data_IF_564616845719
#
_entry.id   IF_564616845719
#
_cell.length_a   1.000
_cell.length_b   1.000
_cell.length_c   1.000
_cell.angle_alpha   90.00
_cell.angle_beta   90.00
_cell.angle_gamma   90.00
#
_symmetry.space_group_name_H-M   'P 1'
#
loop_
_entity.id
_entity.type
_entity.pdbx_description
1 polymer ?
#
# COMPACT_ATOMS: atom_id res chain seq x y z
N UNK A 1 0.41 6.04 -10.47
CA UNK A 1 0.32 7.49 -9.16
C UNK A 1 1.19 7.39 -8.17
N UNK A 2 1.61 8.42 -7.66
CA UNK A 2 2.39 8.54 -6.50
C UNK A 2 3.26 7.46 -6.13
N UNK A 3 2.37 7.16 -5.21
CA UNK A 3 2.58 6.05 -4.13
C UNK A 3 3.15 4.69 -4.92
N UNK A 4 2.40 4.49 -5.63
CA UNK A 4 3.09 3.01 -6.83
C UNK A 4 4.11 3.51 -7.24
N UNK A 5 5.01 4.78 -7.71
CA UNK A 5 6.15 5.12 -8.29
C UNK A 5 6.99 4.56 -7.19
N UNK A 6 6.86 5.31 -5.77
CA UNK A 6 7.57 5.42 -5.04
C UNK A 6 7.57 3.53 -4.42
N UNK A 7 6.96 2.66 -4.28
CA UNK A 7 6.88 1.47 -3.60
C UNK A 7 7.76 0.38 -4.76
N UNK A 8 7.61 1.14 -6.40
CA UNK A 8 8.81 0.49 -7.02
C UNK A 8 10.24 0.97 -6.85
N UNK A 9 10.49 1.89 -5.88
CA UNK A 9 11.93 2.44 -5.64
C UNK A 9 12.25 3.83 -6.12
N UNK A 10 11.36 4.50 -6.87
CA UNK A 10 12.13 6.20 -7.34
C UNK A 10 12.41 6.66 -6.27
N UNK A 11 13.31 7.84 -6.70
CA UNK A 11 13.65 8.59 -5.57
C UNK A 11 12.55 9.55 -5.03
N UNK A 12 11.49 9.80 -6.22
CA UNK A 12 10.66 10.82 -5.95
C UNK A 12 9.93 11.11 -7.17
N UNK A 13 8.70 11.55 -7.28
CA UNK A 13 7.67 12.13 -8.04
C UNK A 13 7.56 13.47 -8.45
N UNK A 14 7.88 14.17 -9.78
CA UNK A 14 7.41 15.35 -10.23
C UNK A 14 6.20 15.72 -10.54
N UNK A 15 5.69 16.58 -10.14
CA UNK A 15 3.90 16.54 -10.79
C UNK A 15 3.71 18.45 -10.82
N UNK A 16 2.72 18.14 -11.80
CA UNK A 16 2.47 20.11 -11.51
C UNK A 16 0.54 19.86 -12.10
N UNK A 17 0.15 19.69 -13.41
CA UNK A 17 -1.26 19.73 -13.66
C UNK A 17 -2.09 18.98 -12.78
N UNK A 18 -1.85 17.92 -12.49
CA UNK A 18 -2.62 17.24 -10.96
C UNK A 18 -2.80 17.85 -9.76
N UNK A 19 -2.09 18.76 -9.16
CA UNK A 19 -2.28 19.65 -8.67
C UNK A 19 -2.47 20.90 -9.20
N UNK A 20 -2.18 21.46 -10.10
CA UNK A 20 -2.81 22.76 -10.44
C UNK A 20 -3.93 22.78 -11.49
N UNK A 21 -4.49 21.83 -11.26
CA UNK A 21 -5.76 21.47 -12.07
C UNK A 21 -7.05 21.02 -11.04
N UNK A 22 -6.12 20.29 -9.70
CA UNK A 22 -7.40 20.28 -8.49
C UNK A 22 -8.47 20.98 -8.35
N UNK A 23 -9.61 20.52 -8.18
CA UNK A 23 -10.38 21.68 -7.35
C UNK A 23 -10.08 22.08 -6.33
N UNK A 24 -9.15 21.79 -5.55
CA UNK A 24 -8.54 22.00 -4.32
C UNK A 24 -6.87 21.90 -4.69
N UNK A 25 -6.10 22.77 -4.89
CA UNK A 25 -4.73 22.15 -5.26
C UNK A 25 -4.13 22.17 -4.09
N UNK A 26 -4.34 22.77 -3.08
CA UNK A 26 -3.57 23.08 -1.62
C UNK A 26 -3.77 21.77 -0.80
N UNK A 27 -4.99 20.66 -0.87
CA UNK A 27 -5.43 19.70 -0.28
C UNK A 27 -4.87 18.22 -1.01
N UNK A 28 -4.91 18.86 -2.51
CA UNK A 28 -4.40 18.12 -3.28
C UNK A 28 -2.77 17.98 -3.37
N UNK A 29 -2.12 18.87 -3.20
CA UNK A 29 -0.26 19.02 -2.89
C UNK A 29 -0.32 18.43 -1.60
N UNK A 30 -0.93 18.40 -0.65
CA UNK A 30 -0.76 17.64 0.98
C UNK A 30 -0.95 15.87 0.41
N UNK A 31 -2.05 15.68 -0.31
CA UNK A 31 -2.08 14.54 -0.73
C UNK A 31 -1.15 13.28 -1.20
N UNK A 32 -0.34 14.26 -2.36
CA UNK A 32 0.76 14.13 -3.25
C UNK A 32 1.40 13.82 -2.44
N UNK A 33 2.12 14.62 -0.81
CA UNK A 33 3.49 14.69 -0.10
C UNK A 33 2.73 13.46 0.91
N UNK A 34 1.79 13.31 1.12
CA UNK A 34 1.71 12.06 1.91
C UNK A 34 1.61 10.36 1.39
N UNK A 35 1.24 11.06 -0.01
CA UNK A 35 0.98 9.30 -0.83
C UNK A 35 2.81 9.06 -1.08
N UNK A 36 4.07 10.19 -1.39
CA UNK A 36 5.18 9.60 -1.29
C UNK A 36 5.92 9.80 -0.27
N UNK A 37 5.34 10.40 0.81
CA UNK A 37 5.85 9.54 2.24
C UNK A 37 5.53 8.11 2.58
N UNK A 38 3.86 7.58 2.56
CA UNK A 38 3.64 6.37 2.68
C UNK A 38 4.32 5.53 1.25
N UNK A 39 4.41 5.82 0.07
CA UNK A 39 5.26 5.10 -1.15
C UNK A 39 6.78 4.54 -0.79
N UNK A 40 7.50 5.79 -0.02
CA UNK A 40 8.75 5.68 0.62
C UNK A 40 9.04 4.47 1.85
N UNK A 41 7.91 5.07 2.86
CA UNK A 41 7.72 3.79 3.88
C UNK A 41 7.58 2.57 3.19
N UNK A 42 6.26 1.83 2.52
CA UNK A 42 6.03 0.85 2.02
C UNK A 42 7.49 0.13 1.09
N UNK A 43 8.05 0.76 0.46
CA UNK A 43 9.02 0.71 -0.25
C UNK A 43 10.33 -0.18 0.76
N UNK A 44 10.42 0.75 1.54
CA UNK A 44 11.34 0.35 2.94
C UNK A 44 11.32 -0.77 3.67
N UNK A 45 9.73 -0.81 3.82
CA UNK A 45 9.07 -1.94 4.61
C UNK A 45 9.50 -3.14 3.85
N UNK A 46 9.74 -3.47 2.61
CA UNK A 46 9.46 -4.65 1.98
C UNK A 46 8.04 -5.43 1.83
N UNK A 47 7.52 -4.45 0.52
CA UNK A 47 5.80 -4.96 0.69
C UNK A 47 6.06 -6.61 0.29
N UNK A 48 4.40 -7.11 0.88
CA UNK A 48 4.19 -8.85 0.34
C UNK A 48 4.49 -8.83 -1.01
N UNK A 49 5.06 -10.56 -1.01
CA UNK A 49 4.92 -10.79 -2.60
C UNK A 49 3.57 -11.32 -2.59
N UNK A 50 2.81 -10.98 -4.03
CA UNK A 50 2.02 -10.98 -4.69
C UNK A 50 2.13 -13.18 -4.69
N UNK A 51 0.71 -13.60 -4.29
CA UNK A 51 0.94 -14.85 -4.01
C UNK A 51 -0.49 -15.36 -4.88
N UNK A 52 -0.55 -16.53 -5.85
CA UNK A 52 -1.82 -16.92 -6.85
C UNK A 52 -2.54 -17.12 -6.13
N UNK A 53 -1.83 -18.48 -5.24
CA UNK A 53 -2.74 -18.82 -4.35
C UNK A 53 -3.06 -18.01 -2.82
N UNK A 54 -4.86 -17.87 -2.57
CA UNK A 54 -4.92 -17.38 -1.39
C UNK A 54 -4.71 -18.53 -0.54
N UNK A 55 -4.04 -17.92 1.02
CA UNK A 55 -3.93 -18.35 2.13
C UNK A 55 -5.11 -18.27 3.00
N UNK A 56 -5.95 -19.56 3.63
CA UNK A 56 -6.76 -19.09 3.87
C UNK A 56 -5.97 -18.61 5.56
N UNK A 57 -7.06 -17.64 5.79
CA UNK A 57 -6.79 -16.20 7.09
C UNK A 57 -7.01 -17.43 8.33
N UNK A 58 -7.65 -18.08 8.46
CA UNK A 58 -8.22 -19.60 9.24
C UNK A 58 -7.88 -20.75 8.93
N UNK A 59 -6.54 -21.44 9.49
CA UNK A 59 -6.41 -22.95 9.21
C UNK A 59 -7.20 -23.51 10.26
N UNK A 60 -8.16 -23.95 9.20
CA UNK A 60 -8.96 -25.34 9.25
C UNK A 60 -8.39 -26.32 10.11
N UNK A 61 -7.11 -26.57 9.85
CA UNK A 61 -6.22 -27.96 10.09
C UNK A 61 -6.05 -28.10 11.42
N UNK A 62 -7.01 -28.83 12.78
CA UNK A 62 -6.04 -28.56 13.91
C UNK A 62 -7.24 -29.28 15.39
N UNK A 63 -8.75 -29.00 14.84
CA UNK A 63 -9.24 -29.47 16.21
C UNK A 63 -9.79 -30.86 15.32
N UNK A 64 -9.45 -31.96 16.23
CA UNK A 64 -10.55 -32.95 16.08
C UNK A 64 -11.43 -32.83 17.19
N UNK A 65 -12.42 -32.58 16.54
CA UNK A 65 -13.41 -32.59 17.57
C UNK A 65 -14.09 -33.26 18.82
N UNK A 66 -12.88 -34.64 18.95
CA UNK A 66 -13.12 -35.77 20.10
C UNK A 66 -12.43 -35.02 21.25
N UNK A 67 -12.08 -34.19 21.66
CA UNK A 67 -11.84 -33.64 23.32
C UNK A 67 -12.80 -32.54 23.74
N UNK A 68 -13.99 -32.28 23.77
CA UNK A 68 -14.56 -32.31 24.50
C UNK A 68 -15.59 -33.30 25.67
N UNK A 69 -14.69 -33.38 26.59
CA UNK A 69 -15.13 -34.25 27.56
C UNK A 69 -15.17 -33.28 29.06
#
# INVERSE_FOLDING_TARGET
HAIAAMELGYDGVLVNTAVARATDPVQMGRAFGLAVESGRLAYLAGTMPVQEMAEPSTPVTGTPFWHQA
#
